data_IF_692174586892
#
_entry.id   IF_692174586892
#
_cell.length_a   1.000
_cell.length_b   1.000
_cell.length_c   1.000
_cell.angle_alpha   90.00
_cell.angle_beta   90.00
_cell.angle_gamma   90.00
#
_symmetry.space_group_name_H-M   'P 1'
#
loop_
_entity.id
_entity.type
_entity.pdbx_description
1 polymer ?
#
# COMPACT_ATOMS: atom_id res chain seq x y z
N UNK A 1 -12.75 4.38 -7.06
CA UNK A 1 -12.95 5.07 -5.94
C UNK A 1 -13.35 4.35 -4.69
N UNK A 2 -12.19 4.50 -3.69
CA UNK A 2 -12.74 3.65 -2.25
C UNK A 2 -12.87 4.38 -1.47
N UNK A 3 -13.99 4.07 -0.80
CA UNK A 3 -13.92 5.35 0.93
C UNK A 3 -14.06 4.15 2.22
N UNK A 4 -12.50 4.65 3.02
CA UNK A 4 -12.72 3.99 4.10
C UNK A 4 -13.12 4.96 5.22
N UNK A 5 -13.56 4.72 6.44
CA UNK A 5 -14.32 5.69 7.42
C UNK A 5 -13.28 5.71 8.47
N UNK A 6 -12.27 4.85 8.75
CA UNK A 6 -11.20 4.45 9.56
C UNK A 6 -10.04 4.32 9.36
N UNK A 7 -8.89 4.83 9.23
CA UNK A 7 -7.38 4.41 8.27
C UNK A 7 -6.72 4.28 9.46
N UNK A 8 -6.18 2.95 10.11
CA UNK A 8 -4.39 3.17 10.34
C UNK A 8 -3.83 3.56 9.48
N UNK A 9 -2.82 4.73 9.65
CA UNK A 9 -1.94 4.84 8.55
C UNK A 9 -0.69 4.38 7.92
N UNK A 10 -0.40 3.52 9.30
CA UNK A 10 1.01 3.07 9.43
C UNK A 10 1.09 1.47 9.03
N UNK A 11 0.18 0.39 9.81
CA UNK A 11 0.00 -0.50 9.39
C UNK A 11 -1.13 -1.13 8.35
N UNK A 12 -2.01 -0.24 8.43
CA UNK A 12 -3.27 -0.78 7.72
C UNK A 12 -3.38 -0.40 6.18
N UNK A 13 -3.19 1.27 6.15
CA UNK A 13 -3.25 1.35 4.72
C UNK A 13 -1.91 1.28 3.67
N UNK A 14 -0.74 0.57 3.69
CA UNK A 14 0.38 0.58 2.74
C UNK A 14 -0.79 -0.86 2.37
N UNK A 15 -1.25 -1.80 3.43
CA UNK A 15 -1.61 -3.22 2.85
C UNK A 15 -2.78 -2.86 2.09
N UNK A 16 -3.35 -1.99 2.65
CA UNK A 16 -4.96 -1.95 1.44
C UNK A 16 -4.77 -1.15 0.31
N UNK A 17 -3.95 -0.31 0.11
CA UNK A 17 -3.97 0.31 -0.65
C UNK A 17 -2.97 -0.71 -1.92
N UNK A 18 -2.45 -1.89 -1.72
CA UNK A 18 -1.70 -2.86 -2.61
C UNK A 18 -3.09 -3.50 -2.32
N UNK A 19 -4.09 -3.68 -1.67
CA UNK A 19 -5.00 -4.46 -2.14
C UNK A 19 -6.06 -4.28 -3.12
N UNK A 20 -6.16 -2.91 -3.02
CA UNK A 20 -7.32 -2.13 -4.00
C UNK A 20 -6.65 -2.36 -5.68
N UNK A 21 -4.99 -2.07 -5.07
CA UNK A 21 -4.12 -2.00 -6.80
C UNK A 21 -4.69 -3.21 -7.50
N UNK A 22 -4.67 -4.25 -6.43
CA UNK A 22 -4.42 -5.69 -6.82
C UNK A 22 -5.98 -6.14 -7.28
N UNK A 23 -6.75 -5.71 -6.90
CA UNK A 23 -8.34 -5.55 -7.17
C UNK A 23 -8.75 -4.75 -8.60
N UNK A 24 -8.11 -4.40 -8.81
CA UNK A 24 -7.86 -2.95 -9.76
C UNK A 24 -7.39 -3.52 -10.77
N UNK A 25 -5.87 -3.94 -10.83
CA UNK A 25 -5.36 -5.12 -11.93
C UNK A 25 -6.51 -6.05 -12.45
N UNK A 26 -6.57 -6.69 -11.64
CA UNK A 26 -7.39 -7.93 -11.78
C UNK A 26 -9.21 -7.85 -12.55
N UNK A 27 -9.74 -6.77 -11.93
CA UNK A 27 -10.89 -6.51 -12.59
C UNK A 27 -10.42 -5.83 -13.86
N UNK A 28 -9.52 -5.25 -14.11
CA UNK A 28 -8.56 -4.63 -15.84
C UNK A 28 -8.56 -5.68 -16.53
N UNK A 29 -8.38 -6.73 -16.32
CA UNK A 29 -7.50 -8.16 -16.92
C UNK A 29 -8.54 -8.86 -17.38
N UNK A 30 -9.73 -9.04 -16.74
CA UNK A 30 -10.74 -9.99 -17.08
C UNK A 30 -12.01 -8.75 -17.84
N UNK A 31 -11.81 -7.94 -17.77
CA UNK A 31 -12.82 -6.66 -18.55
C UNK A 31 -12.17 -6.25 -19.80
N UNK A 32 -10.77 -6.95 -19.86
CA UNK A 32 -10.13 -6.14 -21.17
C UNK A 32 -9.93 -4.93 -21.44
N UNK A 33 -10.28 -4.06 -19.81
CA UNK A 33 -9.95 -2.40 -19.78
C UNK A 33 -8.72 -2.06 -19.45
N UNK A 34 -8.32 -0.72 -19.43
CA UNK A 34 -6.75 -0.72 -19.11
C UNK A 34 -7.09 0.03 -17.10
N UNK A 35 -6.40 -0.76 -16.41
CA UNK A 35 -6.02 0.08 -14.60
C UNK A 35 -5.67 1.42 -15.46
N UNK A 36 -6.18 2.71 -14.80
CA UNK A 36 -5.82 3.75 -14.58
C UNK A 36 -5.28 4.46 -12.87
N UNK A 37 -6.18 4.43 -11.97
CA UNK A 37 -6.31 5.22 -11.08
C UNK A 37 -6.94 4.56 -10.23
N UNK A 38 -6.40 4.77 -8.90
CA UNK A 38 -7.14 4.57 -7.59
C UNK A 38 -7.14 5.57 -6.48
N UNK A 39 -8.52 5.89 -6.56
CA UNK A 39 -9.38 6.94 -5.59
C UNK A 39 -9.44 6.59 -4.18
N UNK A 40 -8.88 6.55 -3.54
CA UNK A 40 -9.25 6.36 -1.90
C UNK A 40 -9.68 7.48 -0.89
N UNK A 41 -10.66 7.67 -0.35
CA UNK A 41 -10.89 8.99 1.07
C UNK A 41 -10.57 8.34 2.11
N UNK A 42 -10.18 8.73 2.55
CA UNK A 42 -9.89 8.53 4.26
C UNK A 42 -10.58 9.45 5.27
N UNK A 43 -12.06 8.98 5.96
CA UNK A 43 -12.53 9.83 6.96
C UNK A 43 -11.95 10.22 8.09
N UNK A 44 -11.18 9.26 8.60
CA UNK A 44 -10.67 9.51 9.81
C UNK A 44 -9.10 8.49 9.90
N UNK A 45 -8.41 8.99 9.62
CA UNK A 45 -6.89 8.99 9.39
C UNK A 45 -5.80 8.94 10.46
N UNK A 46 -5.26 8.24 10.97
CA UNK A 46 -4.78 8.39 11.95
C UNK A 46 -3.37 7.29 12.02
N UNK A 47 -2.32 7.80 13.34
CA UNK A 47 -1.64 6.91 13.73
C UNK A 47 -1.36 6.83 14.91
N UNK A 48 -1.58 5.76 15.53
CA UNK A 48 -1.52 5.00 17.12
C UNK A 48 -0.07 5.74 17.63
N UNK A 49 -0.35 5.77 19.31
CA UNK A 49 0.66 6.13 19.68
C UNK A 49 2.02 5.09 19.59
N UNK A 50 1.64 4.10 20.02
CA UNK A 50 2.56 3.32 19.93
C UNK A 50 3.41 2.84 19.00
N UNK A 51 3.08 3.41 17.70
CA UNK A 51 3.87 3.34 16.46
C UNK A 51 4.78 4.80 15.76
N UNK A 52 4.04 5.54 16.65
CA UNK A 52 5.29 6.89 16.63
C UNK A 52 7.38 6.55 16.17
N UNK A 53 7.41 5.68 16.69
CA UNK A 53 8.99 5.50 16.76
C UNK A 53 9.21 4.91 15.45
N UNK A 54 8.10 3.61 15.16
CA UNK A 54 8.18 3.31 13.65
C UNK A 54 7.89 4.34 12.39
N UNK A 55 7.05 4.95 12.81
CA UNK A 55 6.72 6.03 11.64
C UNK A 55 7.84 7.24 11.17
N UNK A 56 8.54 7.70 12.45
CA UNK A 56 9.91 8.16 12.37
C UNK A 56 11.16 7.83 11.73
N UNK A 57 11.31 6.56 12.08
CA UNK A 57 11.96 5.61 11.46
C UNK A 57 11.93 5.49 10.17
N UNK A 58 10.47 5.12 9.59
CA UNK A 58 10.63 4.58 8.28
C UNK A 58 10.41 6.15 7.68
N UNK A 59 9.75 7.53 8.18
CA UNK A 59 10.34 8.68 7.33
C UNK A 59 11.52 8.80 7.17
N UNK A 60 12.49 8.67 7.61
CA UNK A 60 14.10 8.32 7.61
C UNK A 60 14.90 7.66 6.64
N UNK A 61 13.66 6.74 6.23
CA UNK A 61 14.28 5.52 5.42
C UNK A 61 14.64 6.64 4.03
N UNK A 62 15.73 5.99 3.45
CA UNK A 62 16.54 6.18 2.18
C UNK A 62 15.12 5.43 1.21
N UNK A 63 14.58 6.04 0.05
CA UNK A 63 14.01 5.63 -0.99
C UNK A 63 15.21 5.44 -2.43
N UNK A 64 14.99 3.71 -2.70
CA UNK A 64 16.15 3.32 -3.26
C UNK A 64 15.30 3.04 -4.82
N UNK A 65 14.30 3.98 -5.06
CA UNK A 65 13.98 4.58 -6.47
C UNK A 65 12.68 3.47 -6.84
N UNK A 66 12.27 3.58 -7.57
CA UNK A 66 10.23 2.91 -8.32
C UNK A 66 10.31 1.58 -8.77
N UNK A 67 9.85 0.89 -7.82
CA UNK A 67 9.74 -0.86 -8.40
C UNK A 67 8.74 -0.69 -9.10
N UNK A 68 8.93 -1.61 -10.21
CA UNK A 68 8.00 -1.73 -11.49
C UNK A 68 7.38 -2.93 -11.26
N UNK A 69 6.52 -3.49 -12.32
CA UNK A 69 5.50 -4.58 -11.98
C UNK A 69 4.97 -4.40 -13.10
N UNK A 70 4.79 -6.20 -13.38
CA UNK A 70 3.86 -6.38 -14.42
C UNK A 70 2.60 -7.64 -14.05
N UNK A 71 1.58 -7.79 -14.28
CA UNK A 71 0.51 -8.20 -13.97
C UNK A 71 -0.40 -8.94 -14.89
N UNK A 72 -0.20 -10.05 -15.33
CA UNK A 72 -0.51 -11.16 -16.28
C UNK A 72 -1.24 -12.71 -15.77
N UNK A 73 -1.97 -12.96 -16.06
CA UNK A 73 -2.91 -14.12 -15.76
C UNK A 73 -2.72 -14.35 -13.94
N UNK A 74 -3.64 -13.32 -13.45
CA UNK A 74 -3.06 -13.07 -11.95
C UNK A 74 -2.25 -13.31 -11.14
N UNK A 75 -0.79 -13.16 -12.22
CA UNK A 75 0.58 -12.93 -11.30
C UNK A 75 0.80 -11.64 -11.60
N UNK A 76 1.41 -11.36 -10.11
CA UNK A 76 2.16 -9.68 -10.16
C UNK A 76 3.17 -10.12 -9.87
N UNK A 77 4.69 -9.24 -10.85
CA UNK A 77 5.91 -9.61 -10.82
C UNK A 77 6.29 -8.48 -10.41
N UNK A 78 7.39 -8.15 -9.57
CA UNK A 78 7.91 -7.24 -9.16
C UNK A 78 9.08 -7.08 -9.58
N UNK A 79 9.50 -5.81 -10.35
CA UNK A 79 11.16 -5.70 -11.28
C UNK A 79 12.00 -4.86 -10.73
N UNK A 80 13.04 -4.21 -9.83
CA UNK A 80 13.70 -3.70 -9.15
C UNK A 80 13.55 -3.25 -8.15
N UNK A 81 12.58 -4.79 -7.23
CA UNK A 81 12.49 -4.29 -6.14
C UNK A 81 13.58 -3.63 -5.09
N UNK A 82 13.95 -3.30 -4.26
CA UNK A 82 15.25 -2.67 -3.29
C UNK A 82 14.32 -2.69 -1.74
N UNK A 83 13.89 -3.51 -1.09
CA UNK A 83 13.16 -3.39 0.42
C UNK A 83 14.58 -2.44 1.01
N UNK A 84 14.11 -1.91 1.86
CA UNK A 84 14.62 -1.59 3.17
C UNK A 84 14.59 -2.00 3.93
N UNK A 85 15.14 -1.88 5.36
CA UNK A 85 15.39 -2.66 6.78
C UNK A 85 13.58 -2.78 6.93
N UNK A 86 13.66 -3.82 7.72
CA UNK A 86 11.79 -4.20 8.10
C UNK A 86 11.42 -3.41 9.30
N UNK A 87 10.67 -2.98 9.44
CA UNK A 87 10.19 -1.55 10.44
C UNK A 87 9.13 -2.43 11.25
N UNK A 88 8.67 -2.24 12.38
CA UNK A 88 7.94 -3.39 13.02
C UNK A 88 7.04 -2.55 13.65
N UNK A 89 6.33 -2.61 13.94
CA UNK A 89 5.22 -1.72 15.15
C UNK A 89 4.16 -2.87 16.01
N UNK A 90 3.90 -2.71 17.04
CA UNK A 90 2.88 -3.39 17.74
C UNK A 90 1.43 -2.82 17.34
N UNK A 91 0.32 -3.81 16.75
CA UNK A 91 -1.07 -3.37 16.41
C UNK A 91 -1.26 -3.43 17.51
N UNK A 92 -2.34 -2.12 17.73
CA UNK A 92 -2.88 -0.93 18.62
C UNK A 92 -4.30 -2.15 18.74
N UNK A 93 -4.61 -2.12 20.16
CA UNK A 93 -5.75 -2.79 20.50
C UNK A 93 -6.35 -2.06 21.31
#
# INVERSE_FOLDING_TARGET
FALQRSADMFLGVPYDMALFAQLLLYVAEKTNLKAKTIDVKFIDAHIYHNQHEAVFEYLKAPWYGQTEYTYKNEILTLKNYKPGKVITAPVAI
#
